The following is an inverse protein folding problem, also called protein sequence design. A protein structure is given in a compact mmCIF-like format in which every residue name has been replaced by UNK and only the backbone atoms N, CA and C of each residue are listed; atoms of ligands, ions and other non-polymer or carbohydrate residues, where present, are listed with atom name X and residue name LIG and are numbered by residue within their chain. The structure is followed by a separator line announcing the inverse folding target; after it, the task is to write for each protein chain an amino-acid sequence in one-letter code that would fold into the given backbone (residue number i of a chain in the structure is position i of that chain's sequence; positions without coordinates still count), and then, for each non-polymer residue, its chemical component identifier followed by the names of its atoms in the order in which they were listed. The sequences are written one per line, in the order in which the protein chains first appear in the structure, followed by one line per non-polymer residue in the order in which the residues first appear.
data_IF_705788288088
#
_entry.id   IF_705788288088
#
_cell.length_a   1.000
_cell.length_b   1.000
_cell.length_c   1.000
_cell.angle_alpha   90.00
_cell.angle_beta   90.00
_cell.angle_gamma   90.00
#
_symmetry.space_group_name_H-M   'P 1'
#
loop_
_entity.id
_entity.type
_entity.pdbx_description
1 polymer ?
#
# COMPACT_ATOMS: atom_id res chain seq x y z
N UNK A 1 13.77 3.77 -15.66
CA UNK A 1 13.97 4.53 -16.31
C UNK A 1 13.46 5.43 -16.49
N UNK A 2 13.73 6.84 -15.82
CA UNK A 2 13.19 7.97 -15.82
C UNK A 2 14.56 9.45 -16.28
N UNK A 3 15.04 9.83 -17.71
CA UNK A 3 15.80 10.66 -17.68
C UNK A 3 15.67 11.32 -19.13
N UNK A 4 14.66 12.13 -18.68
CA UNK A 4 14.25 13.32 -19.44
C UNK A 4 15.51 14.26 -19.18
N UNK A 5 16.32 14.49 -20.12
CA UNK A 5 17.54 15.37 -20.16
C UNK A 5 16.47 16.71 -20.35
N UNK A 6 16.38 18.01 -19.14
CA UNK A 6 15.75 18.78 -19.41
C UNK A 6 16.50 20.15 -19.67
N UNK A 7 17.75 19.90 -19.82
CA UNK A 7 18.63 20.65 -20.49
C UNK A 7 18.60 21.02 -21.32
N UNK A 8 17.43 21.72 -22.25
CA UNK A 8 17.41 22.22 -23.58
C UNK A 8 18.25 23.44 -23.74
N UNK A 9 19.32 23.17 -23.69
CA UNK A 9 20.56 25.13 -23.77
C UNK A 9 20.38 25.89 -25.11
N UNK A 10 19.39 25.11 -25.89
CA UNK A 10 18.89 26.49 -26.91
C UNK A 10 17.59 27.01 -27.41
N UNK A 11 18.15 27.64 -26.04
CA UNK A 11 17.76 29.08 -25.87
C UNK A 11 17.72 30.10 -26.59
N UNK A 12 16.61 30.61 -27.82
CA UNK A 12 16.83 31.80 -28.34
C UNK A 12 16.65 33.41 -27.93
N UNK A 13 17.51 34.26 -27.79
CA UNK A 13 17.18 35.68 -27.24
C UNK A 13 16.05 36.08 -27.27
N UNK A 14 15.25 36.80 -25.99
CA UNK A 14 14.03 37.70 -26.10
C UNK A 14 13.80 38.51 -27.22
N UNK A 15 12.89 38.39 -27.75
CA UNK A 15 12.45 39.33 -28.94
C UNK A 15 13.47 38.92 -30.11
N UNK A 16 13.82 37.55 -30.42
CA UNK A 16 14.70 37.38 -31.65
C UNK A 16 13.96 37.31 -32.75
N UNK A 17 12.69 36.46 -32.43
CA UNK A 17 11.70 36.19 -33.85
C UNK A 17 10.85 37.48 -33.91
N UNK A 18 10.59 38.63 -33.05
CA UNK A 18 9.47 39.44 -32.88
C UNK A 18 10.36 40.23 -34.09
N UNK A 19 11.60 40.60 -34.03
CA UNK A 19 12.24 41.69 -35.34
C UNK A 19 12.83 41.11 -35.96
N UNK A 20 12.63 39.78 -36.50
CA UNK A 20 13.55 38.56 -37.33
C UNK A 20 12.47 39.18 -38.57
N UNK A 21 11.45 38.74 -38.67
CA UNK A 21 10.79 39.30 -40.38
C UNK A 21 10.82 40.47 -40.99
N UNK A 22 10.81 42.13 -40.11
CA UNK A 22 11.27 43.16 -39.86
C UNK A 22 12.86 43.59 -40.35
N UNK A 23 13.76 42.82 -39.62
CA UNK A 23 15.10 42.30 -40.16
C UNK A 23 15.42 42.47 -41.63
N UNK A 24 14.96 41.15 -41.55
CA UNK A 24 14.68 40.48 -43.05
C UNK A 24 14.21 41.20 -43.77
N UNK A 25 13.15 41.75 -43.76
CA UNK A 25 12.60 42.25 -45.10
C UNK A 25 13.37 43.91 -45.29
N UNK A 26 13.74 44.51 -44.38
CA UNK A 26 14.46 45.76 -44.46
C UNK A 26 15.31 45.24 -45.12
N UNK A 27 16.21 44.54 -45.25
CA UNK A 27 17.49 43.98 -46.07
C UNK A 27 17.41 43.36 -47.36
N UNK A 28 16.08 43.06 -47.59
CA UNK A 28 15.68 42.66 -49.11
C UNK A 28 15.29 43.99 -49.51
N UNK A 29 15.05 44.99 -48.79
CA UNK A 29 14.00 46.27 -49.57
C UNK A 29 15.35 47.40 -49.59
N UNK A 30 16.00 47.77 -48.39
CA UNK A 30 17.24 48.34 -48.88
C UNK A 30 18.26 48.35 -49.96
N UNK A 31 18.09 47.72 -50.72
CA UNK A 31 19.07 47.67 -52.11
C UNK A 31 18.91 46.50 -53.12
N UNK A 32 18.55 46.43 -54.75
CA UNK A 32 18.76 46.35 -55.64
C UNK A 32 20.53 45.17 -55.84
N UNK A 33 21.05 46.21 -55.22
CA UNK A 33 22.82 45.62 -55.69
C UNK A 33 23.13 44.91 -54.23
N UNK A 34 22.45 44.94 -52.82
CA UNK A 34 22.87 44.05 -52.07
C UNK A 34 22.36 42.73 -52.51
N UNK A 35 21.21 42.83 -52.88
CA UNK A 35 21.26 41.14 -53.36
C UNK A 35 22.47 40.40 -53.67
N UNK A 36 23.53 40.73 -54.49
CA UNK A 36 24.97 40.55 -54.81
C UNK A 36 25.54 39.69 -53.80
N UNK A 37 25.04 40.71 -52.71
CA UNK A 37 25.97 40.56 -51.38
C UNK A 37 25.30 39.70 -50.12
N UNK A 38 24.01 39.45 -50.26
CA UNK A 38 23.55 38.47 -49.11
C UNK A 38 23.57 37.24 -49.93
N UNK A 39 23.64 36.77 -50.92
CA UNK A 39 23.37 35.67 -51.54
C UNK A 39 24.95 35.56 -52.24
N UNK A 40 25.67 34.73 -51.71
CA UNK A 40 27.03 34.51 -52.82
C UNK A 40 26.68 34.08 -53.83
N UNK A 41 27.07 34.71 -55.08
CA UNK A 41 27.22 34.33 -56.68
C UNK A 41 27.81 33.34 -56.80
N UNK A 42 28.69 32.73 -55.74
CA UNK A 42 29.32 31.26 -56.07
C UNK A 42 28.61 30.41 -55.65
N UNK A 43 28.22 29.13 -56.23
CA UNK A 43 27.41 28.02 -55.31
C UNK A 43 28.37 27.86 -53.94
N UNK A 44 27.45 27.83 -52.87
CA UNK A 44 27.74 28.13 -51.91
C UNK A 44 29.42 26.79 -50.93
N UNK A 45 28.81 25.95 -50.27
CA UNK A 45 30.01 25.06 -49.74
C UNK A 45 30.32 24.43 -50.80
N UNK A 46 32.18 24.99 -51.48
CA UNK A 46 32.64 24.11 -52.17
C UNK A 46 33.82 22.80 -51.10
N UNK A 47 33.54 21.78 -51.85
CA UNK A 47 34.50 20.53 -50.76
C UNK A 47 35.81 20.82 -51.35
N UNK A 48 36.47 20.40 -50.24
CA UNK A 48 38.11 20.34 -50.47
C UNK A 48 38.40 19.56 -51.63
N UNK A 49 39.61 19.66 -52.27
CA UNK A 49 40.20 19.29 -53.14
C UNK A 49 40.38 17.36 -52.76
N UNK A 50 40.10 16.62 -53.57
CA UNK A 50 39.95 15.15 -53.53
C UNK A 50 39.26 14.77 -52.31
N UNK A 51 38.03 15.72 -51.44
CA UNK A 51 37.37 15.09 -50.64
C UNK A 51 36.71 13.63 -50.73
N UNK A 52 36.13 13.26 -52.55
CA UNK A 52 36.05 12.23 -52.55
C UNK A 52 36.46 11.13 -52.80
N UNK A 53 37.51 11.25 -53.37
CA UNK A 53 38.91 10.29 -53.40
C UNK A 53 39.34 9.17 -52.22
N UNK A 54 39.21 9.66 -51.04
CA UNK A 54 39.48 8.98 -49.41
C UNK A 54 38.94 8.72 -49.05
N UNK A 55 37.01 8.86 -49.24
CA UNK A 55 35.96 8.72 -48.26
C UNK A 55 35.57 7.36 -48.00
N UNK A 56 35.42 6.88 -49.41
CA UNK A 56 35.33 5.75 -49.48
C UNK A 56 36.13 5.00 -48.49
N UNK A 57 37.30 4.72 -49.12
CA UNK A 57 38.22 4.04 -48.13
C UNK A 57 38.59 4.17 -46.83
N UNK A 58 38.09 5.44 -46.46
CA UNK A 58 37.98 5.66 -45.07
C UNK A 58 36.96 5.46 -44.05
N UNK A 59 35.98 4.94 -44.89
CA UNK A 59 34.49 4.30 -44.12
C UNK A 59 35.30 3.09 -43.89
N UNK A 60 35.52 2.63 -45.27
CA UNK A 60 35.61 0.40 -45.09
C UNK A 60 36.50 0.62 -43.99
N UNK A 61 37.75 1.53 -44.17
CA UNK A 61 38.59 1.23 -42.90
C UNK A 61 38.29 1.51 -41.39
N UNK A 62 36.92 2.26 -41.32
CA UNK A 62 36.46 2.29 -40.04
C UNK A 62 35.40 1.44 -39.74
N UNK A 63 34.89 0.51 -41.18
CA UNK A 63 34.09 -0.48 -40.62
C UNK A 63 35.36 -1.97 -40.62
N UNK A 64 35.97 -2.29 -40.83
CA UNK A 64 36.99 -2.91 -40.22
C UNK A 64 37.11 -3.24 -39.34
N UNK A 65 35.72 -3.40 -37.90
CA UNK A 65 35.80 -3.89 -36.49
C UNK A 65 36.00 -5.23 -37.12
N UNK A 66 37.43 -5.03 -35.83
CA UNK A 66 37.64 -6.53 -35.33
C UNK A 66 36.53 -7.33 -34.99
N UNK A 67 35.80 -8.56 -34.79
CA UNK A 67 34.94 -9.25 -34.74
C UNK A 67 35.12 -9.28 -32.98
N UNK A 68 34.88 -8.24 -32.11
CA UNK A 68 34.27 -8.10 -30.89
C UNK A 68 34.12 -9.51 -30.53
N UNK A 69 34.09 -10.18 -29.42
CA UNK A 69 34.05 -11.40 -28.94
C UNK A 69 32.93 -11.42 -28.05
N UNK A 70 31.78 -11.37 -28.64
CA UNK A 70 29.89 -11.21 -27.90
C UNK A 70 30.36 -12.87 -27.38
N UNK A 71 30.21 -12.38 -26.26
CA UNK A 71 30.10 -13.35 -25.00
C UNK A 71 28.70 -14.00 -24.82
N UNK A 72 27.90 -15.02 -25.17
CA UNK A 72 26.88 -15.24 -25.26
C UNK A 72 26.81 -15.25 -23.44
N UNK A 73 25.44 -14.90 -22.87
CA UNK A 73 24.76 -14.85 -21.49
C UNK A 73 24.32 -16.09 -21.30
N UNK A 74 24.87 -17.35 -20.50
CA UNK A 74 23.79 -18.41 -20.40
C UNK A 74 23.01 -18.21 -19.29
N UNK A 75 21.35 -18.30 -19.56
CA UNK A 75 20.75 -18.40 -18.37
C UNK A 75 20.69 -19.12 -17.17
N UNK A 76 20.65 -18.81 -16.04
CA UNK A 76 20.87 -19.21 -14.70
C UNK A 76 19.62 -20.13 -14.48
N UNK A 77 18.60 -20.56 -14.84
CA UNK A 77 17.52 -21.60 -14.99
C UNK A 77 17.51 -22.16 -13.50
N UNK A 78 18.86 -23.28 -13.64
CA UNK A 78 19.27 -23.88 -12.07
C UNK A 78 19.16 -23.48 -11.02
N UNK A 79 19.40 -22.35 -10.64
CA UNK A 79 19.52 -21.72 -9.62
C UNK A 79 17.53 -21.26 -9.31
N UNK A 80 17.58 -20.52 -9.79
CA UNK A 80 15.65 -20.32 -9.49
C UNK A 80 15.13 -21.37 -9.17
N UNK A 81 15.14 -22.71 -9.49
CA UNK A 81 14.74 -23.68 -9.60
C UNK A 81 15.28 -24.22 -7.78
N UNK A 82 16.59 -23.31 -7.76
CA UNK A 82 17.13 -24.21 -6.57
C UNK A 82 16.79 -23.12 -5.39
N UNK A 83 16.64 -22.09 -5.74
CA UNK A 83 15.85 -21.00 -4.86
C UNK A 83 14.35 -21.39 -4.48
N UNK A 84 13.60 -21.47 -5.23
CA UNK A 84 11.99 -22.14 -5.18
C UNK A 84 12.27 -22.84 -4.51
N UNK A 85 12.83 -23.84 -4.13
CA UNK A 85 12.72 -25.50 -3.30
C UNK A 85 13.24 -24.66 -2.19
N UNK A 86 14.16 -24.37 -1.94
CA UNK A 86 14.55 -23.43 -0.62
C UNK A 86 13.23 -22.60 -0.15
N UNK A 87 13.10 -21.62 -0.69
CA UNK A 87 11.73 -20.51 -0.44
C UNK A 87 10.38 -21.27 -0.04
N UNK A 88 10.26 -22.40 -0.46
CA UNK A 88 9.20 -23.42 -0.37
C UNK A 88 9.16 -23.93 1.02
N UNK A 89 10.70 -24.59 1.37
CA UNK A 89 10.78 -25.36 2.73
C UNK A 89 11.17 -24.19 3.83
N UNK A 90 11.31 -23.31 3.55
CA UNK A 90 11.20 -21.76 4.32
C UNK A 90 10.06 -21.09 4.57
N UNK A 91 8.90 -21.02 3.51
CA UNK A 91 7.53 -20.85 3.74
C UNK A 91 6.61 -22.14 4.66
N UNK A 92 7.23 -23.53 4.82
CA UNK A 92 6.45 -24.32 5.13
C UNK A 92 7.14 -24.42 6.36
N UNK A 93 8.29 -24.13 6.79
CA UNK A 93 8.63 -24.14 8.09
C UNK A 93 8.36 -23.17 8.94
N UNK A 94 8.06 -21.70 8.41
CA UNK A 94 7.44 -20.52 8.87
C UNK A 94 6.22 -20.73 9.20
N UNK A 95 5.46 -21.41 8.67
CA UNK A 95 4.35 -21.88 8.54
C UNK A 95 3.99 -23.08 9.86
N UNK A 96 4.84 -24.20 10.13
CA UNK A 96 4.32 -24.77 11.14
C UNK A 96 4.98 -24.18 12.23
N UNK A 97 5.99 -23.20 12.22
CA UNK A 97 6.48 -22.78 13.56
C UNK A 97 5.85 -21.37 14.14
N UNK A 98 4.71 -20.67 13.30
CA UNK A 98 3.54 -19.68 13.59
C UNK A 98 2.56 -20.67 13.56
N UNK A 99 2.40 -21.61 14.31
CA UNK A 99 1.50 -21.99 15.16
C UNK A 99 1.48 -21.55 16.51
N UNK A 100 1.22 -20.25 16.63
CA UNK A 100 0.43 -20.08 18.23
C UNK A 100 -0.53 -20.60 18.42
N UNK A 101 -0.18 -21.75 19.46
CA UNK A 101 -1.28 -21.71 20.07
C UNK A 101 -2.43 -21.03 21.09
N UNK A 102 -3.58 -21.12 20.14
CA UNK A 102 -4.20 -20.09 20.75
C UNK A 102 -4.99 -21.01 22.08
N UNK A 103 -4.96 -20.32 23.30
CA UNK A 103 -4.89 -20.96 24.24
C UNK A 103 -6.78 -20.96 24.31
N UNK A 104 -7.29 -21.94 24.58
CA UNK A 104 -8.77 -22.28 24.72
C UNK A 104 -9.18 -21.63 25.83
N UNK A 105 -9.07 -19.94 25.94
CA UNK A 105 -10.30 -19.37 27.01
C UNK A 105 -11.62 -19.35 26.80
N UNK A 106 -12.32 -19.31 27.88
CA UNK A 106 -13.46 -19.25 27.93
C UNK A 106 -14.35 -18.00 27.54
N UNK A 107 -13.10 -16.77 27.23
CA UNK A 107 -13.45 -15.47 26.59
C UNK A 107 -13.39 -15.46 25.33
N UNK A 108 -12.90 -16.21 24.81
CA UNK A 108 -12.90 -16.37 23.04
C UNK A 108 -14.53 -17.14 22.72
N UNK A 109 -15.42 -17.35 23.81
CA UNK A 109 -17.13 -18.03 23.74
C UNK A 109 -17.78 -17.05 23.59
N UNK A 110 -18.71 -16.88 22.32
CA UNK A 110 -19.64 -15.42 22.48
C UNK A 110 -20.87 -16.07 23.45
N UNK A 111 -21.62 -15.03 23.62
CA UNK A 111 -22.75 -14.99 25.13
C UNK A 111 -23.38 -15.96 24.14
N UNK A 112 -24.03 -15.53 22.82
CA UNK A 112 -24.86 -15.75 22.30
C UNK A 112 -24.55 -17.81 22.25
N UNK A 113 -23.28 -18.01 21.74
CA UNK A 113 -23.02 -19.28 21.70
C UNK A 113 -23.54 -20.17 23.16
N UNK A 114 -23.21 -19.32 24.29
CA UNK A 114 -23.71 -19.94 25.61
C UNK A 114 -25.09 -20.25 25.26
N UNK A 115 -25.74 -19.26 25.17
CA UNK A 115 -27.16 -19.12 25.25
C UNK A 115 -27.72 -20.65 24.17
N UNK A 116 -27.21 -20.53 23.34
CA UNK A 116 -27.87 -21.34 22.27
C UNK A 116 -27.49 -23.14 22.60
N UNK A 117 -26.24 -22.84 23.56
CA UNK A 117 -25.89 -24.44 23.62
C UNK A 117 -26.67 -24.29 25.02
N UNK A 118 -27.12 -23.93 25.95
CA UNK A 118 -28.17 -23.87 26.81
C UNK A 118 -29.54 -24.54 26.57
N UNK A 119 -30.19 -23.39 25.68
CA UNK A 119 -30.97 -23.74 24.88
C UNK A 119 -31.18 -25.03 24.18
N UNK A 120 -30.86 -25.44 23.60
CA UNK A 120 -30.77 -26.70 22.74
C UNK A 120 -29.74 -27.97 23.23
N UNK A 121 -29.00 -27.45 24.29
CA UNK A 121 -28.50 -28.78 25.14
C UNK A 121 -29.33 -29.09 26.81
N UNK A 122 -30.60 -30.39 26.19
CA UNK A 122 -31.07 -30.67 27.66
C UNK A 122 -30.00 -30.81 28.89
N UNK A 123 -29.78 -29.99 29.29
CA UNK A 123 -28.67 -30.79 30.32
C UNK A 123 -29.43 -31.59 31.69
N UNK A 124 -30.36 -31.89 31.54
CA UNK A 124 -30.83 -33.05 32.29
C UNK A 124 -30.94 -32.77 33.82
N UNK A 125 -30.28 -31.07 34.18
CA UNK A 125 -30.37 -30.88 35.63
C UNK A 125 -31.22 -30.54 36.04
N UNK A 126 -32.03 -30.32 37.27
CA UNK A 126 -33.26 -29.36 37.79
C UNK A 126 -32.61 -28.40 38.63
N UNK A 127 -33.19 -27.34 39.04
CA UNK A 127 -32.60 -25.72 39.52
C UNK A 127 -32.18 -26.42 41.05
N UNK A 128 -32.45 -27.25 41.79
CA UNK A 128 -32.22 -27.51 42.61
C UNK A 128 -31.07 -28.68 42.59
N UNK A 129 -30.54 -29.54 41.44
CA UNK A 129 -29.59 -30.34 41.53
C UNK A 129 -28.30 -29.30 41.69
N UNK A 130 -28.79 -28.24 40.40
CA UNK A 130 -27.60 -26.92 39.98
C UNK A 130 -27.32 -26.46 41.37
N UNK A 131 -28.37 -25.93 42.25
CA UNK A 131 -27.79 -25.36 43.49
C UNK A 131 -26.85 -25.93 44.60
N UNK A 132 -27.32 -27.49 44.48
CA UNK A 132 -26.44 -28.28 45.26
C UNK A 132 -24.88 -28.30 44.58
N UNK A 133 -25.11 -28.15 43.81
CA UNK A 133 -23.61 -28.52 42.88
C UNK A 133 -22.48 -26.99 43.18
N UNK A 134 -23.42 -26.08 43.30
CA UNK A 134 -22.79 -24.78 43.64
C UNK A 134 -21.89 -24.32 45.15
N UNK A 135 -20.84 -24.35 44.98
CA UNK A 135 -19.92 -24.52 46.73
C UNK A 135 -20.57 -23.23 47.09
N UNK A 136 -21.58 -22.75 47.81
CA UNK A 136 -21.88 -21.82 48.57
C UNK A 136 -21.52 -21.28 49.70
N UNK A 137 -20.24 -21.98 50.15
CA UNK A 137 -18.93 -21.42 50.75
C UNK A 137 -18.50 -20.66 50.52
N UNK A 138 -17.55 -21.31 49.28
CA UNK A 138 -16.51 -20.50 48.36
C UNK A 138 -17.56 -19.21 47.50
N UNK A 139 -18.04 -19.04 48.03
CA UNK A 139 -18.78 -17.64 46.87
C UNK A 139 -18.65 -16.39 47.96
N UNK A 140 -17.53 -15.77 47.70
CA UNK A 140 -17.57 -14.59 47.97
C UNK A 140 -18.86 -13.36 47.94
N UNK A 141 -19.27 -12.81 48.87
CA UNK A 141 -20.66 -11.77 49.11
C UNK A 141 -20.14 -11.17 47.44
N UNK A 142 -19.09 -10.71 46.93
CA UNK A 142 -18.29 -9.41 46.41
C UNK A 142 -18.90 -10.22 44.59
N UNK A 143 -18.90 -11.50 44.81
CA UNK A 143 -18.83 -12.35 43.60
C UNK A 143 -20.65 -12.11 43.01
N UNK A 144 -21.41 -12.31 43.76
CA UNK A 144 -22.83 -12.05 44.22
C UNK A 144 -23.64 -11.01 43.59
N UNK A 145 -22.61 -9.86 43.84
CA UNK A 145 -22.90 -8.29 43.49
C UNK A 145 -22.59 -7.83 42.52
N UNK A 146 -21.44 -8.65 41.35
CA UNK A 146 -20.47 -8.19 40.70
C UNK A 146 -21.13 -8.48 39.36
N UNK A 147 -22.22 -9.27 39.31
CA UNK A 147 -23.51 -9.22 38.36
C UNK A 147 -24.79 -8.52 38.18
N UNK A 148 -23.87 -6.82 38.04
CA UNK A 148 -24.91 -5.83 37.85
C UNK A 148 -26.09 -5.44 38.33
N UNK A 149 -26.57 -5.47 39.95
CA UNK A 149 -27.73 -4.86 40.58
C UNK A 149 -27.56 -3.33 39.48
N UNK A 150 -28.69 -3.38 38.86
CA UNK A 150 -29.09 -1.99 38.13
C UNK A 150 -30.06 -1.41 38.75
N UNK A 151 -28.83 -0.11 39.17
CA UNK A 151 -29.75 0.89 40.23
C UNK A 151 -31.42 1.15 39.71
N UNK A 152 -31.82 0.96 38.64
CA UNK A 152 -33.21 1.30 37.89
C UNK A 152 -33.53 -0.07 38.10
N UNK A 153 -33.56 -1.09 38.23
CA UNK A 153 -33.86 -2.75 38.48
C UNK A 153 -34.72 -2.92 39.93
N UNK A 154 -33.94 -1.95 40.94
CA UNK A 154 -33.60 -1.64 42.27
C UNK A 154 -34.86 -0.92 42.80
N UNK A 155 -34.80 -0.01 42.12
CA UNK A 155 -35.55 1.04 41.92
C UNK A 155 -37.03 0.92 41.86
N UNK A 156 -36.87 0.12 40.50
CA UNK A 156 -38.70 -0.42 39.76
C UNK A 156 -39.11 -1.26 41.28
N UNK A 157 -38.45 -2.55 41.27
CA UNK A 157 -38.51 -3.14 42.53
C UNK A 157 -38.79 -2.60 43.80
N UNK A 158 -38.32 -1.87 44.24
CA UNK A 158 -38.49 -1.08 46.23
C UNK A 158 -40.53 -0.07 45.34
N UNK A 159 -40.46 -0.03 44.43
CA UNK A 159 -41.42 1.21 44.10
C UNK A 159 -42.78 -0.10 43.60
N UNK A 160 -42.28 -0.70 43.01
CA UNK A 160 -43.84 -2.07 43.18
C UNK A 160 -43.75 -2.76 44.33
N UNK A 161 -43.08 -2.80 45.38
CA UNK A 161 -43.49 -3.40 46.77
C UNK A 161 -43.36 -2.71 48.41
N UNK A 162 -43.24 -1.38 47.57
CA UNK A 162 -43.71 -0.02 48.57
C UNK A 162 -44.72 -0.43 49.40
N UNK A 163 -45.78 -1.04 48.93
CA UNK A 163 -47.43 -1.32 50.44
C UNK A 163 -46.94 -2.43 51.16
N UNK A 164 -45.78 -3.74 50.71
CA UNK A 164 -45.49 -4.48 51.64
C UNK A 164 -44.75 -4.17 52.79
N UNK A 165 -43.60 -3.08 52.34
CA UNK A 165 -42.73 -2.49 53.57
C UNK A 165 -43.50 -1.20 54.52
N UNK A 166 -44.79 -0.60 53.83
CA UNK A 166 -45.56 0.08 54.47
C UNK A 166 -46.18 -0.93 55.87
N UNK A 167 -47.07 -1.84 55.15
CA UNK A 167 -47.57 -3.09 56.29
C UNK A 167 -46.78 -2.53 57.27
N UNK A 168 -45.30 -3.21 57.36
CA UNK A 168 -44.48 -3.64 58.09
C UNK A 168 -43.96 -2.34 59.33
N UNK A 169 -43.90 -0.94 58.45
CA UNK A 169 -44.62 -0.02 59.62
C UNK A 169 -45.15 0.10 60.58
N UNK A 170 -44.65 -0.36 61.64
CA UNK A 170 -45.66 -0.37 62.84
C UNK A 170 -45.32 1.25 63.44
N UNK A 171 -46.66 1.93 63.16
CA UNK A 171 -46.57 3.26 63.66
C UNK A 171 -46.91 2.70 65.33
N UNK A 172 -45.65 3.43 65.84
CA UNK A 172 -45.72 3.40 67.41
C UNK A 172 -46.23 4.32 67.54
N UNK A 173 -47.63 4.22 67.85
CA UNK A 173 -48.77 5.03 68.48
C UNK A 173 -48.71 4.50 69.80
N UNK A 174 -48.48 5.70 71.10
CA UNK A 174 -49.19 5.32 72.19
C UNK A 174 -50.37 4.73 72.72
#
# INVERSE_FOLDING_TARGET
MNKDNQNNDFKTPEGYFESFTERLMGRLSDNPSAHNDLIPKKDGFEVPEGYFEGVNQKILEKLNYSETKVVQLKPFKKYYMAAAAVAAIVTLAFIFNWSASKELSFDNIADSDLENYFENTDLGFSTYELAELIPVDELEYSDMLEGHLDQENVLDYLNDNIDDFEALNLENNE
#
